data_IF_744234913204
#
_entry.id   IF_744234913204
#
_cell.length_a   1.000
_cell.length_b   1.000
_cell.length_c   1.000
_cell.angle_alpha   90.00
_cell.angle_beta   90.00
_cell.angle_gamma   90.00
#
_symmetry.space_group_name_H-M   'P 1'
#
loop_
_entity.id
_entity.type
_entity.pdbx_description
1 polymer ?
#
# COMPACT_ATOMS: atom_id res chain seq x y z
N UNK A 1 -14.94 -14.09 -7.56
CA UNK A 1 -13.66 -13.89 -8.42
C UNK A 1 -12.56 -14.27 -7.59
N UNK A 2 -12.58 -15.19 -7.90
CA UNK A 2 -11.17 -16.13 -7.26
C UNK A 2 -9.79 -16.06 -7.83
N UNK A 3 -8.62 -15.09 -7.59
CA UNK A 3 -7.46 -15.20 -8.71
C UNK A 3 -6.74 -16.48 -7.96
N UNK A 4 -6.38 -17.63 -8.52
CA UNK A 4 -5.57 -18.79 -8.00
C UNK A 4 -4.61 -18.90 -8.33
N UNK A 5 -2.85 -18.64 -8.04
CA UNK A 5 -2.12 -18.99 -8.00
C UNK A 5 -2.04 -20.77 -7.87
N UNK A 6 -2.05 -21.52 -9.24
CA UNK A 6 -0.93 -22.35 -8.90
C UNK A 6 0.12 -22.45 -8.79
N UNK A 7 1.05 -22.72 -8.38
CA UNK A 7 2.10 -23.11 -8.00
C UNK A 7 3.02 -24.24 -8.50
N UNK A 8 3.90 -24.23 -9.50
CA UNK A 8 4.04 -25.51 -9.49
C UNK A 8 4.51 -26.63 -8.58
N UNK A 9 4.70 -28.26 -8.58
CA UNK A 9 5.01 -29.08 -8.00
C UNK A 9 5.78 -29.49 -8.40
N UNK A 10 6.93 -28.81 -7.33
CA UNK A 10 8.19 -29.27 -7.29
C UNK A 10 7.89 -30.19 -6.72
N UNK A 11 8.58 -31.42 -7.12
CA UNK A 11 8.53 -32.83 -7.24
C UNK A 11 9.17 -32.80 -5.65
N UNK A 12 8.29 -33.21 -4.32
CA UNK A 12 9.23 -33.51 -3.25
C UNK A 12 9.74 -34.87 -3.01
N UNK A 13 10.66 -35.09 -3.48
CA UNK A 13 11.32 -36.09 -3.10
C UNK A 13 11.63 -36.39 -0.79
N UNK A 14 10.71 -37.14 -0.69
CA UNK A 14 10.50 -37.27 0.88
C UNK A 14 11.83 -37.25 1.81
N UNK A 15 12.51 -36.42 2.43
CA UNK A 15 13.43 -36.12 2.70
C UNK A 15 13.09 -37.44 4.19
N UNK A 16 14.59 -38.54 4.13
CA UNK A 16 14.60 -39.53 5.39
C UNK A 16 14.91 -39.04 6.54
N UNK A 17 14.99 -37.89 6.80
CA UNK A 17 15.84 -37.23 8.07
C UNK A 17 14.48 -36.19 9.30
N UNK A 18 14.29 -36.40 10.27
CA UNK A 18 13.73 -35.93 11.24
C UNK A 18 13.75 -34.26 10.95
N UNK A 19 12.47 -34.11 10.61
CA UNK A 19 12.20 -32.53 9.94
C UNK A 19 12.87 -31.45 11.29
N UNK A 20 13.85 -30.30 10.81
CA UNK A 20 14.09 -29.57 11.83
C UNK A 20 12.84 -28.45 12.50
N UNK A 21 12.92 -28.41 13.60
CA UNK A 21 11.47 -27.39 14.14
C UNK A 21 11.73 -26.29 13.52
N UNK A 22 10.79 -26.06 12.39
CA UNK A 22 10.74 -25.17 11.69
C UNK A 22 9.61 -24.30 12.13
N UNK A 23 10.12 -23.36 12.19
CA UNK A 23 9.06 -21.22 12.69
C UNK A 23 8.08 -21.44 11.33
N UNK A 24 6.57 -21.41 11.63
CA UNK A 24 6.17 -21.30 10.21
C UNK A 24 5.86 -19.95 9.98
N UNK A 25 6.50 -19.53 9.29
CA UNK A 25 6.93 -18.26 8.05
C UNK A 25 6.01 -17.02 8.60
N UNK A 26 4.56 -17.62 8.47
CA UNK A 26 3.60 -16.71 9.38
C UNK A 26 3.41 -16.33 10.43
N UNK A 27 3.71 -16.99 11.50
CA UNK A 27 3.89 -16.25 12.33
C UNK A 27 5.27 -15.34 12.96
N UNK A 28 5.95 -15.31 12.25
CA UNK A 28 7.26 -14.72 11.92
C UNK A 28 6.49 -13.30 10.87
N UNK A 29 5.91 -13.39 9.98
CA UNK A 29 5.16 -11.93 9.69
C UNK A 29 3.69 -11.92 10.34
N UNK A 30 3.61 -11.90 11.24
CA UNK A 30 2.47 -11.56 12.11
C UNK A 30 3.23 -10.83 13.43
N UNK A 31 4.41 -11.40 14.00
CA UNK A 31 5.44 -10.48 14.43
C UNK A 31 5.47 -9.28 14.09
N UNK A 32 6.11 -9.58 12.95
CA UNK A 32 6.80 -8.35 11.79
C UNK A 32 5.67 -7.06 11.60
N UNK A 33 3.85 -7.63 11.64
CA UNK A 33 3.14 -6.64 11.25
C UNK A 33 2.55 -6.18 12.25
N UNK A 34 3.03 -6.66 13.33
CA UNK A 34 2.53 -6.13 15.09
C UNK A 34 3.54 -5.09 15.40
N UNK A 35 5.02 -5.05 15.00
CA UNK A 35 5.67 -4.26 14.98
C UNK A 35 5.47 -2.89 13.65
N UNK A 36 5.04 -3.47 12.73
CA UNK A 36 4.65 -2.43 11.93
C UNK A 36 3.81 -1.36 12.12
N UNK A 37 2.75 -1.61 13.20
CA UNK A 37 1.66 -1.23 13.45
C UNK A 37 1.82 0.78 13.87
N UNK A 38 3.06 0.49 15.12
CA UNK A 38 3.50 1.86 15.32
C UNK A 38 3.73 2.89 13.88
N UNK A 39 4.49 2.21 12.97
CA UNK A 39 4.82 2.85 12.07
C UNK A 39 3.88 3.60 11.37
N UNK A 40 2.58 2.31 11.08
CA UNK A 40 1.29 2.72 10.63
C UNK A 40 0.87 3.95 10.93
N UNK A 41 0.67 3.71 12.82
CA UNK A 41 0.07 5.02 13.26
C UNK A 41 0.82 6.43 13.32
N UNK A 42 2.26 6.40 13.14
CA UNK A 42 3.60 7.55 13.21
C UNK A 42 3.14 8.41 11.74
N UNK A 43 3.16 7.41 10.44
CA UNK A 43 3.02 7.66 9.34
C UNK A 43 1.55 8.42 8.43
N UNK A 44 0.80 7.98 9.68
CA UNK A 44 -0.79 7.99 9.48
C UNK A 44 -1.04 9.65 10.08
N UNK A 45 -0.42 9.86 11.18
CA UNK A 45 -0.55 11.29 11.78
C UNK A 45 0.62 12.02 11.24
N UNK A 46 2.10 11.48 10.55
CA UNK A 46 2.58 12.64 9.46
C UNK A 46 1.80 12.77 8.44
N UNK A 47 1.34 12.22 7.68
CA UNK A 47 0.41 12.27 6.15
C UNK A 47 -0.71 13.60 6.49
N UNK A 48 -1.32 13.25 8.02
CA UNK A 48 -2.71 14.10 7.99
C UNK A 48 -1.66 15.31 8.45
N UNK A 49 -0.75 15.55 8.84
CA UNK A 49 0.01 16.27 9.37
C UNK A 49 0.49 17.35 8.07
N UNK A 50 1.41 16.84 7.67
CA UNK A 50 1.62 17.59 5.98
C UNK A 50 0.46 17.75 5.54
N UNK A 51 -0.58 17.08 5.17
CA UNK A 51 -2.24 17.22 4.54
C UNK A 51 -2.34 18.67 4.59
N UNK A 52 -2.79 18.85 6.23
CA UNK A 52 -3.51 19.85 6.91
C UNK A 52 -2.57 20.79 6.12
N UNK A 53 -1.25 20.96 6.55
CA UNK A 53 -0.32 22.20 6.42
C UNK A 53 -0.81 22.55 4.65
N UNK A 54 -0.53 21.56 4.08
CA UNK A 54 -0.58 21.90 2.68
C UNK A 54 -1.93 22.66 2.71
N UNK A 55 -3.00 22.03 3.16
CA UNK A 55 -4.45 22.48 2.49
C UNK A 55 -4.79 24.11 3.19
N UNK A 56 -4.54 24.08 4.53
CA UNK A 56 -4.71 25.67 4.76
C UNK A 56 -3.90 26.42 5.20
N UNK A 57 -2.81 26.21 5.17
CA UNK A 57 -1.29 26.83 4.95
C UNK A 57 -0.85 27.77 3.36
N UNK A 58 -1.05 26.67 2.96
CA UNK A 58 -0.12 26.48 1.27
C UNK A 58 -1.33 26.59 0.18
N UNK A 59 -2.87 26.45 0.56
CA UNK A 59 -3.84 26.52 -0.39
C UNK A 59 -3.79 25.92 -1.17
N UNK A 60 -3.58 24.74 -0.93
CA UNK A 60 -3.41 23.13 -1.95
C UNK A 60 -4.50 23.33 -2.74
N UNK A 61 -6.06 23.26 -1.90
CA UNK A 61 -7.12 23.71 -2.44
C UNK A 61 -7.60 24.72 -3.97
N UNK A 62 -6.26 26.13 -3.58
CA UNK A 62 -6.46 26.87 -4.85
C UNK A 62 -5.88 26.21 -6.61
N UNK A 63 -5.10 25.63 -5.57
CA UNK A 63 -4.43 24.69 -7.21
C UNK A 63 -5.21 23.90 -8.17
N UNK A 64 -5.42 24.14 -9.56
CA UNK A 64 -5.75 23.33 -10.45
C UNK A 64 -5.71 21.93 -10.59
N UNK A 65 -4.83 21.82 -10.46
CA UNK A 65 -4.30 20.50 -10.15
C UNK A 65 -4.83 19.27 -8.80
N UNK A 66 -5.08 19.80 -8.12
CA UNK A 66 -6.13 19.68 -6.62
C UNK A 66 -7.51 19.19 -7.53
N UNK A 67 -8.01 20.38 -7.93
CA UNK A 67 -9.11 20.02 -8.41
C UNK A 67 -9.68 19.09 -9.47
N UNK A 68 -8.34 18.61 -10.72
CA UNK A 68 -8.61 18.08 -11.40
C UNK A 68 -8.62 16.35 -11.04
N UNK A 69 -7.26 16.60 -9.73
CA UNK A 69 -7.31 14.96 -9.20
C UNK A 69 -8.83 14.78 -8.69
N UNK A 70 -9.29 15.62 -7.65
CA UNK A 70 -10.63 15.08 -7.14
C UNK A 70 -11.56 14.66 -8.16
N UNK A 71 -11.91 15.58 -9.24
CA UNK A 71 -12.72 15.38 -10.45
C UNK A 71 -12.08 14.09 -10.76
N UNK A 72 -11.30 13.82 -11.44
CA UNK A 72 -11.10 12.42 -11.77
C UNK A 72 -11.76 11.43 -10.81
N UNK A 73 -11.18 11.39 -9.24
CA UNK A 73 -11.40 10.12 -8.16
C UNK A 73 -13.05 10.11 -8.03
N UNK A 74 -13.69 11.41 -8.04
CA UNK A 74 -14.85 11.47 -7.84
C UNK A 74 -15.85 11.28 -9.24
N UNK A 75 -15.38 11.40 -10.28
CA UNK A 75 -16.02 10.63 -11.68
C UNK A 75 -15.52 9.05 -11.51
N UNK A 76 -14.76 8.41 -10.96
CA UNK A 76 -14.25 6.88 -10.83
C UNK A 76 -15.22 5.98 -10.16
N UNK A 77 -15.32 7.49 -8.77
CA UNK A 77 -16.44 6.66 -7.76
C UNK A 77 -17.75 6.61 -7.92
N UNK A 78 -18.50 7.35 -8.98
CA UNK A 78 -19.56 7.65 -9.66
C UNK A 78 -19.72 6.40 -10.22
N UNK A 79 -18.40 6.28 -10.97
CA UNK A 79 -18.69 4.72 -11.82
C UNK A 79 -18.42 3.67 -11.36
N UNK A 80 -17.60 3.83 -10.65
CA UNK A 80 -17.17 2.61 -9.84
C UNK A 80 -18.92 2.08 -8.99
N UNK A 81 -19.51 2.91 -8.10
CA UNK A 81 -20.97 2.66 -7.47
C UNK A 81 -22.47 2.72 -8.64
N UNK A 82 -22.26 3.51 -9.39
CA UNK A 82 -23.23 3.36 -10.55
C UNK A 82 -23.52 2.45 -11.90
N UNK A 83 -21.92 2.23 -12.54
CA UNK A 83 -22.21 1.50 -13.23
C UNK A 83 -21.53 -0.29 -13.00
N UNK A 84 -21.82 -0.68 -14.22
CA UNK A 84 -20.38 -2.12 -14.32
C UNK A 84 -19.39 -2.15 -13.98
N UNK A 85 -18.84 -3.01 -12.71
CA UNK A 85 -17.33 -2.61 -12.77
C UNK A 85 -16.37 -3.01 -14.06
N UNK A 86 -15.45 -2.60 -14.10
CA UNK A 86 -14.24 -2.68 -15.23
C UNK A 86 -13.78 -4.25 -14.62
N UNK A 87 -14.25 -4.97 -14.33
CA UNK A 87 -13.37 -5.98 -13.77
C UNK A 87 -12.22 -6.74 -14.50
N UNK A 88 -12.42 -7.12 -16.17
CA UNK A 88 -11.70 -7.45 -16.83
C UNK A 88 -10.16 -6.34 -16.60
N UNK A 89 -10.21 -5.30 -16.81
CA UNK A 89 -9.41 -4.43 -16.82
C UNK A 89 -8.49 -4.24 -15.55
N UNK A 90 -9.65 -4.48 -14.16
CA UNK A 90 -9.09 -4.53 -12.82
C UNK A 90 -7.68 -6.36 -12.81
N UNK A 91 -8.40 -7.09 -13.58
CA UNK A 91 -7.80 -8.30 -13.74
C UNK A 91 -6.67 -8.07 -14.49
N UNK A 92 -6.45 -7.37 -15.14
CA UNK A 92 -5.61 -7.30 -16.68
C UNK A 92 -4.05 -6.75 -15.82
N UNK A 93 -4.88 -5.61 -14.80
CA UNK A 93 -3.68 -4.67 -14.10
C UNK A 93 -2.92 -5.72 -12.97
N UNK A 94 -3.63 -6.63 -12.20
CA UNK A 94 -3.41 -7.11 -11.16
C UNK A 94 -2.34 -8.28 -11.57
N UNK A 95 -2.80 -9.29 -12.73
CA UNK A 95 -1.50 -10.41 -13.43
C UNK A 95 -0.59 -9.61 -14.12
N UNK A 96 -0.78 -8.65 -14.53
CA UNK A 96 0.61 -8.47 -15.12
C UNK A 96 1.47 -7.53 -14.49
N UNK A 97 0.63 -6.64 -12.77
CA UNK A 97 1.61 -6.27 -12.00
C UNK A 97 2.32 -7.25 -11.15
N UNK A 98 1.74 -8.65 -11.29
CA UNK A 98 2.58 -9.65 -10.63
C UNK A 98 3.97 -10.28 -12.01
N UNK A 99 3.03 -10.48 -12.85
CA UNK A 99 4.18 -10.04 -13.86
C UNK A 99 5.60 -9.13 -14.16
N UNK A 100 4.98 -7.98 -13.82
CA UNK A 100 5.86 -7.03 -13.52
C UNK A 100 7.06 -7.55 -12.24
N UNK A 101 6.48 -7.53 -11.35
CA UNK A 101 7.37 -7.86 -9.91
C UNK A 101 8.41 -9.23 -10.21
N UNK A 102 7.92 -10.18 -10.58
CA UNK A 102 8.17 -11.35 -11.23
C UNK A 102 9.54 -11.01 -11.90
N UNK A 103 9.30 -10.53 -12.83
CA UNK A 103 10.52 -9.73 -13.59
C UNK A 103 11.43 -8.84 -12.99
N UNK A 104 11.21 -7.88 -11.90
CA UNK A 104 12.31 -6.83 -11.32
C UNK A 104 12.84 -7.92 -10.17
N UNK A 105 12.23 -9.03 -10.10
CA UNK A 105 12.82 -10.30 -8.99
C UNK A 105 13.47 -11.20 -9.67
N UNK A 106 14.09 -10.55 -10.87
CA UNK A 106 14.68 -11.61 -12.21
C UNK A 106 14.21 -12.74 -12.19
N UNK A 107 13.11 -12.98 -12.00
CA UNK A 107 12.04 -14.74 -12.06
C UNK A 107 11.77 -14.54 -13.52
N UNK A 108 11.21 -15.47 -14.16
CA UNK A 108 10.27 -15.79 -15.60
C UNK A 108 8.96 -16.26 -15.27
N UNK A 109 7.93 -15.69 -16.07
CA UNK A 109 6.75 -15.99 -16.20
C UNK A 109 6.44 -17.32 -17.36
N UNK A 110 6.31 -18.10 -17.43
CA UNK A 110 5.76 -18.52 -18.48
C UNK A 110 4.15 -18.82 -18.44
N UNK A 111 3.10 -18.79 -17.93
CA UNK A 111 1.90 -18.46 -18.82
C UNK A 111 1.42 -16.93 -17.68
N UNK A 112 0.86 -16.21 -18.92
CA UNK A 112 -0.41 -15.44 -18.45
C UNK A 112 -1.41 -15.36 -19.25
N UNK A 113 -2.39 -15.47 -17.80
CA UNK A 113 -3.68 -15.52 -18.83
C UNK A 113 -4.75 -14.30 -17.91
N UNK A 114 -5.33 -14.13 -18.47
CA UNK A 114 -7.06 -12.82 -18.16
C UNK A 114 -8.23 -13.35 -18.45
N UNK A 115 -8.84 -13.28 -18.02
CA UNK A 115 -10.21 -13.65 -17.66
C UNK A 115 -11.55 -12.85 -17.25
N UNK A 116 -12.75 -12.75 -17.72
CA UNK A 116 -13.73 -12.00 -16.58
C UNK A 116 -14.21 -12.71 -15.46
N UNK A 117 -13.60 -14.00 -15.42
CA UNK A 117 -13.94 -15.14 -14.31
C UNK A 117 -12.69 -15.09 -13.30
N UNK A 118 -11.23 -14.40 -14.08
CA UNK A 118 -10.06 -14.69 -12.92
C UNK A 118 -8.97 -14.19 -14.07
N UNK A 119 -8.05 -14.27 -12.92
CA UNK A 119 -6.42 -13.96 -13.79
C UNK A 119 -5.66 -15.17 -13.56
N UNK A 120 -4.70 -15.56 -13.94
CA UNK A 120 -3.09 -15.92 -13.08
C UNK A 120 -2.08 -15.82 -13.90
N UNK A 121 -0.93 -16.24 -13.12
CA UNK A 121 0.47 -16.60 -14.16
C UNK A 121 1.26 -17.41 -13.21
N UNK A 122 1.55 -18.25 -14.15
CA UNK A 122 2.69 -19.52 -13.71
C UNK A 122 4.14 -18.96 -13.92
N UNK A 123 5.06 -18.90 -12.43
CA UNK A 123 6.16 -18.48 -12.39
C UNK A 123 6.91 -18.98 -11.79
N UNK A 124 8.03 -19.37 -11.76
CA UNK A 124 9.02 -19.85 -11.10
C UNK A 124 9.83 -18.95 -9.99
N UNK A 125 9.15 -17.88 -9.39
CA UNK A 125 9.69 -17.32 -8.03
C UNK A 125 8.39 -16.43 -7.83
N UNK A 126 8.26 -16.98 -6.67
CA UNK A 126 7.26 -16.27 -5.41
C UNK A 126 7.55 -15.35 -3.83
N UNK A 127 7.11 -14.54 -3.64
CA UNK A 127 7.66 -14.15 -2.49
C UNK A 127 6.35 -12.94 -2.24
N UNK A 128 6.15 -12.60 -0.78
CA UNK A 128 4.92 -11.60 -0.38
C UNK A 128 5.09 -10.08 -1.36
N UNK A 129 6.24 -9.33 -1.62
CA UNK A 129 6.13 -8.55 -2.49
C UNK A 129 5.67 -9.06 -4.23
N UNK A 130 5.93 -9.53 -4.16
CA UNK A 130 4.93 -10.57 -5.74
C UNK A 130 3.92 -10.42 -5.82
N UNK A 131 3.31 -11.05 -4.30
CA UNK A 131 2.12 -11.81 -3.98
C UNK A 131 0.75 -10.54 -3.52
N UNK A 132 1.91 -9.54 -3.03
CA UNK A 132 1.48 -8.25 -2.55
C UNK A 132 1.28 -6.98 -3.15
N UNK A 133 1.91 -6.95 -4.72
CA UNK A 133 1.96 -5.91 -5.66
C UNK A 133 0.73 -5.18 -6.01
N UNK A 134 -0.17 -6.05 -6.27
CA UNK A 134 -1.10 -5.61 -6.83
C UNK A 134 -1.69 -4.84 -5.83
N UNK A 135 -1.60 -5.34 -4.67
CA UNK A 135 -2.64 -4.70 -3.67
C UNK A 135 -2.31 -2.42 -3.32
N UNK A 136 -0.88 -2.89 -3.38
CA UNK A 136 -0.19 -1.48 -3.09
C UNK A 136 0.59 -0.86 -4.44
N UNK A 137 0.80 -1.60 -5.34
CA UNK A 137 1.16 -0.44 -7.02
C UNK A 137 0.30 -0.04 -7.59
N UNK A 138 -0.29 1.09 -7.76
CA UNK A 138 -1.03 1.70 -8.56
C UNK A 138 -0.54 1.72 -10.84
N UNK A 139 -0.39 0.51 -11.26
CA UNK A 139 0.24 0.27 -12.45
C UNK A 139 -0.26 1.36 -12.95
N UNK A 140 -1.62 1.56 -13.25
CA UNK A 140 -2.18 2.41 -14.24
C UNK A 140 -1.99 3.85 -14.19
N UNK A 141 -2.32 4.25 -12.83
CA UNK A 141 -1.01 5.47 -12.18
C UNK A 141 0.39 5.74 -12.96
N UNK A 142 1.07 4.75 -12.24
CA UNK A 142 1.98 4.82 -13.07
C UNK A 142 2.69 4.73 -14.53
N UNK A 143 1.65 4.02 -15.06
CA UNK A 143 1.65 4.02 -16.47
C UNK A 143 1.26 5.46 -17.23
N UNK A 144 0.19 6.04 -16.58
CA UNK A 144 -0.14 7.28 -17.18
C UNK A 144 0.97 8.60 -16.84
N UNK A 145 1.88 8.31 -15.56
CA UNK A 145 3.17 9.49 -15.75
C UNK A 145 4.01 8.67 -16.57
N UNK A 146 4.41 7.87 -17.24
CA UNK A 146 5.26 7.11 -17.75
C UNK A 146 5.06 7.67 -19.27
N UNK A 147 3.58 7.31 -19.35
CA UNK A 147 2.80 8.01 -20.77
C UNK A 147 3.59 9.55 -20.94
N UNK A 148 3.22 10.44 -19.89
CA UNK A 148 2.86 12.06 -19.82
C UNK A 148 4.95 11.76 -20.25
N UNK A 149 5.38 11.29 -19.12
CA UNK A 149 6.72 11.75 -19.19
C UNK A 149 7.31 10.86 -20.70
N UNK A 150 6.98 10.43 -20.80
CA UNK A 150 7.42 9.39 -22.61
C UNK A 150 7.36 10.22 -23.80
N UNK A 151 5.61 11.23 -23.81
CA UNK A 151 5.55 12.54 -24.50
C UNK A 151 6.00 13.38 -24.18
N UNK A 152 6.66 13.88 -23.41
CA UNK A 152 7.14 15.29 -23.12
C UNK A 152 8.68 15.38 -23.81
N UNK A 153 9.13 13.94 -23.94
CA UNK A 153 10.44 14.18 -24.23
C UNK A 153 10.67 14.44 -26.28
N UNK A 154 9.00 14.34 -26.45
CA UNK A 154 8.73 14.39 -28.35
C UNK A 154 7.90 15.91 -28.30
N UNK A 155 7.07 16.36 -27.57
CA UNK A 155 6.31 17.05 -27.76
C UNK A 155 5.91 17.99 -26.51
N UNK A 156 5.46 19.44 -26.50
CA UNK A 156 5.10 20.05 -25.24
C UNK A 156 3.90 19.92 -24.82
N UNK A 157 3.77 18.83 -23.85
CA UNK A 157 3.36 18.20 -23.25
C UNK A 157 1.79 19.07 -21.44
N UNK A 158 3.02 20.03 -21.89
CA UNK A 158 2.80 21.11 -20.23
C UNK A 158 1.15 21.65 -20.15
N UNK A 159 0.64 21.90 -21.81
CA UNK A 159 -0.83 22.18 -21.86
C UNK A 159 -1.55 20.79 -20.91
N UNK A 160 -0.98 19.77 -20.88
CA UNK A 160 -2.06 18.73 -20.57
C UNK A 160 -2.07 18.06 -19.13
N UNK A 161 -0.90 19.19 -18.23
CA UNK A 161 -0.78 18.63 -16.67
C UNK A 161 -2.27 18.45 -16.17
N UNK A 162 -3.03 19.55 -16.24
CA UNK A 162 -4.81 18.90 -15.75
C UNK A 162 -5.01 18.17 -16.03
N UNK A 163 -5.01 17.18 -17.42
CA UNK A 163 -5.37 16.16 -17.88
C UNK A 163 -4.60 15.09 -16.96
N UNK A 164 -3.57 15.33 -16.72
CA UNK A 164 -2.56 14.06 -16.38
C UNK A 164 -3.40 14.03 -14.87
N UNK A 165 -3.71 14.89 -14.05
CA UNK A 165 -4.33 15.13 -12.11
C UNK A 165 -5.29 14.42 -12.73
N UNK A 166 -6.49 14.67 -13.35
CA UNK A 166 -7.74 14.16 -13.41
C UNK A 166 -7.17 12.57 -13.99
N UNK A 167 -6.48 12.18 -14.58
CA UNK A 167 -5.87 10.80 -15.12
C UNK A 167 -5.12 9.73 -13.91
N UNK A 168 -4.56 10.58 -13.00
CA UNK A 168 -4.09 10.34 -11.37
C UNK A 168 -5.18 9.87 -10.60
N UNK A 169 -6.05 10.86 -11.15
CA UNK A 169 -7.68 10.75 -9.69
C UNK A 169 -8.36 9.69 -10.19
N UNK A 170 -8.87 9.09 -11.57
CA UNK A 170 -9.45 8.37 -11.70
C UNK A 170 -8.70 7.18 -11.59
N UNK A 171 -7.28 6.36 -12.14
CA UNK A 171 -6.72 5.65 -11.66
C UNK A 171 -6.23 4.89 -10.55
N UNK A 172 -5.98 6.37 -9.17
CA UNK A 172 -5.75 5.98 -8.42
C UNK A 172 -6.99 5.48 -7.68
N UNK A 173 -7.88 5.99 -8.12
CA UNK A 173 -9.44 5.98 -6.78
C UNK A 173 -9.47 4.59 -7.76
N UNK A 174 -9.15 3.78 -8.69
CA UNK A 174 -9.68 2.70 -9.29
C UNK A 174 -8.50 1.73 -8.47
N UNK A 175 -7.77 2.26 -8.34
CA UNK A 175 -6.48 0.93 -7.39
C UNK A 175 -7.21 1.11 -6.18
N UNK A 176 -7.82 1.94 -5.34
CA UNK A 176 -7.74 1.75 -3.97
C UNK A 176 -9.00 1.38 -4.04
N UNK A 177 -10.05 1.55 -4.76
CA UNK A 177 -11.29 0.80 -4.66
C UNK A 177 -11.62 -0.52 -4.79
N UNK A 178 -10.92 -0.50 -5.86
CA UNK A 178 -10.64 -2.68 -6.50
C UNK A 178 -10.17 -2.89 -5.32
N UNK A 179 -8.63 -2.27 -4.65
CA UNK A 179 -8.10 -3.23 -3.58
C UNK A 179 -8.95 -3.34 -2.18
N UNK A 180 -10.02 -2.31 -1.70
CA UNK A 180 -10.79 -2.09 -0.99
C UNK A 180 -11.73 -3.80 -1.38
N UNK A 181 -12.59 -3.53 -2.52
CA UNK A 181 -13.35 -4.50 -2.84
C UNK A 181 -13.01 -5.69 -2.86
N UNK A 182 -11.95 -6.22 -2.97
CA UNK A 182 -10.31 -7.31 -3.07
C UNK A 182 -10.49 -8.12 -2.35
N UNK A 183 -10.39 -7.52 -0.87
CA UNK A 183 -9.97 -7.35 0.04
C UNK A 183 -10.46 -8.78 0.51
N UNK A 184 -11.90 -8.68 0.80
CA UNK A 184 -12.95 -9.31 1.96
C UNK A 184 -13.34 -10.72 0.93
N UNK A 185 -12.59 -10.86 0.04
CA UNK A 185 -12.83 -11.80 -1.17
C UNK A 185 -12.00 -13.39 -1.12
N UNK A 186 -11.07 -13.45 -0.01
CA UNK A 186 -10.24 -14.59 0.77
C UNK A 186 -9.39 -14.71 -0.26
N UNK A 187 -8.62 -13.63 -1.25
CA UNK A 187 -7.68 -14.33 -2.27
C UNK A 187 -6.51 -14.86 -1.57
N UNK A 188 -6.13 -15.53 -2.21
CA UNK A 188 -4.80 -16.42 -2.03
C UNK A 188 -3.88 -15.19 -1.72
N UNK A 189 -3.65 -14.47 -2.77
CA UNK A 189 -2.48 -13.68 -2.87
C UNK A 189 -2.07 -12.74 -1.19
N UNK A 190 -3.37 -12.96 -0.48
CA UNK A 190 -3.57 -12.22 0.79
C UNK A 190 -3.10 -13.24 2.02
N UNK A 191 -3.58 -14.52 2.09
CA UNK A 191 -4.08 -15.59 2.81
C UNK A 191 -2.76 -16.27 3.20
N UNK A 192 -1.79 -16.42 2.03
CA UNK A 192 -0.88 -17.47 1.77
C UNK A 192 0.62 -16.90 2.67
N UNK A 193 0.24 -15.54 2.65
CA UNK A 193 1.29 -15.07 3.65
C UNK A 193 0.81 -14.34 5.25
N UNK A 194 -0.17 -15.01 5.19
CA UNK A 194 -1.20 -14.11 6.73
C UNK A 194 -1.63 -13.06 6.56
N UNK A 195 -2.86 -13.08 6.09
CA UNK A 195 -4.23 -12.01 6.24
C UNK A 195 -3.63 -10.49 6.80
N UNK A 196 -3.60 -10.76 8.31
CA UNK A 196 -2.66 -9.71 9.54
C UNK A 196 -2.05 -8.99 8.49
N UNK A 197 -0.41 -9.85 8.34
CA UNK A 197 0.34 -9.27 7.77
C UNK A 197 0.01 -8.42 6.89
N UNK A 198 -0.20 -9.23 5.34
CA UNK A 198 -0.79 -8.89 4.20
C UNK A 198 -1.78 -7.28 4.38
N UNK A 199 -2.53 -6.96 4.94
CA UNK A 199 -3.41 -5.57 5.76
C UNK A 199 -2.41 -4.58 5.97
N UNK A 200 -1.60 -5.02 7.21
CA UNK A 200 -0.76 -3.98 7.87
C UNK A 200 0.40 -3.50 6.32
N UNK A 201 1.04 -4.33 5.35
CA UNK A 201 1.97 -3.81 4.52
C UNK A 201 1.64 -3.35 3.43
N UNK A 202 0.24 -4.08 2.93
CA UNK A 202 -0.51 -2.94 1.94
C UNK A 202 -0.65 -1.75 2.70
N UNK A 203 -1.45 -1.23 4.01
CA UNK A 203 -2.21 -0.03 4.37
C UNK A 203 -0.87 0.88 4.11
N UNK A 204 0.67 0.25 5.02
CA UNK A 204 1.85 1.31 4.79
C UNK A 204 2.17 1.32 3.86
N UNK A 205 2.75 0.60 2.66
CA UNK A 205 2.66 0.89 1.46
C UNK A 205 1.70 2.00 0.44
N UNK A 206 0.63 1.50 0.38
CA UNK A 206 -0.17 2.90 -0.36
C UNK A 206 -0.17 4.09 0.54
N UNK A 207 -0.12 4.38 1.94
CA UNK A 207 -0.12 5.31 2.63
C UNK A 207 1.41 5.96 1.95
N UNK A 208 2.83 5.09 2.19
CA UNK A 208 3.89 5.62 1.85
C UNK A 208 3.43 6.54 0.57
N UNK A 209 3.36 5.66 -0.84
CA UNK A 209 2.59 6.36 -2.25
C UNK A 209 1.49 7.40 -2.05
N UNK A 210 0.74 7.43 -1.13
CA UNK A 210 -0.09 8.88 -1.03
C UNK A 210 0.41 10.23 -0.61
N UNK A 211 1.59 9.55 0.81
CA UNK A 211 2.75 10.55 1.31
C UNK A 211 3.56 10.74 -0.17
N UNK A 212 4.15 10.68 -0.90
CA UNK A 212 5.02 10.73 -1.89
C UNK A 212 4.00 11.41 -2.90
N UNK A 213 2.97 10.98 -3.40
CA UNK A 213 2.14 11.83 -4.39
C UNK A 213 1.44 13.07 -3.24
N UNK A 214 1.22 13.28 -2.27
CA UNK A 214 1.13 14.73 -1.54
C UNK A 214 2.24 15.63 -1.45
N UNK A 215 3.46 15.35 -1.27
CA UNK A 215 5.04 15.85 -1.40
C UNK A 215 5.30 16.32 -2.65
N UNK A 216 4.78 15.50 -3.55
CA UNK A 216 4.89 15.90 -5.46
C UNK A 216 3.88 16.91 -5.96
N UNK A 217 2.90 17.27 -5.13
CA UNK A 217 1.78 17.77 -5.48
C UNK A 217 1.49 18.95 -5.16
N UNK A 218 2.19 19.11 -3.79
CA UNK A 218 2.42 20.45 -2.60
C UNK A 218 3.71 21.10 -3.31
N UNK A 219 4.17 22.60 -3.79
CA UNK A 219 4.97 23.11 -4.23
C UNK A 219 5.83 23.04 -2.57
N UNK A 220 5.16 23.37 -1.66
CA UNK A 220 6.16 23.80 -0.54
C UNK A 220 6.56 22.36 0.33
N UNK A 221 6.14 20.98 0.12
CA UNK A 221 6.01 20.50 0.82
C UNK A 221 7.26 19.55 -0.02
N UNK A 222 8.57 19.54 0.89
CA UNK A 222 9.67 18.58 0.45
C UNK A 222 9.50 17.01 0.78
N UNK A 223 10.11 16.41 0.68
CA UNK A 223 10.55 15.07 1.03
C UNK A 223 11.28 15.38 2.45
N UNK A 224 12.45 16.15 1.95
CA UNK A 224 13.27 16.49 3.46
C UNK A 224 11.84 17.29 5.01
N UNK A 225 11.48 18.10 4.22
CA UNK A 225 10.25 18.62 5.39
C UNK A 225 9.13 17.71 6.00
N UNK A 226 9.07 16.60 4.32
CA UNK A 226 8.10 15.42 5.10
C UNK A 226 8.89 14.81 6.31
N UNK A 227 9.85 13.98 5.95
CA UNK A 227 11.01 13.24 6.57
C UNK A 227 11.51 13.92 8.11
N UNK A 228 11.23 15.28 8.28
CA UNK A 228 11.68 15.95 9.68
C UNK A 228 10.32 15.70 10.46
N UNK A 229 9.13 15.53 9.78
CA UNK A 229 7.86 16.13 10.42
C UNK A 229 7.54 14.81 10.89
N UNK A 230 7.90 13.26 10.20
CA UNK A 230 8.32 12.22 10.46
C UNK A 230 8.96 11.47 11.83
N UNK A 231 10.17 12.06 11.50
CA UNK A 231 10.95 11.99 12.88
C UNK A 231 10.39 12.71 14.00
N UNK A 232 10.25 14.02 14.10
CA UNK A 232 9.22 14.67 15.01
C UNK A 232 7.88 13.82 15.57
N UNK A 233 7.14 13.00 14.85
CA UNK A 233 6.23 12.38 15.18
C UNK A 233 6.76 11.05 15.77
N UNK A 234 7.82 10.24 15.41
CA UNK A 234 8.42 9.18 16.33
C UNK A 234 8.96 9.71 17.21
N UNK A 235 9.40 10.62 17.70
CA UNK A 235 9.92 11.03 18.63
C UNK A 235 8.82 11.39 19.77
N UNK A 236 8.02 11.98 19.32
CA UNK A 236 6.87 12.00 20.33
C UNK A 236 5.66 10.70 20.41
N UNK A 237 5.90 9.83 19.71
CA UNK A 237 5.34 8.72 20.02
C UNK A 237 6.08 8.06 21.11
N UNK A 238 7.49 8.29 21.11
CA UNK A 238 8.32 7.00 22.32
C UNK A 238 8.42 8.06 23.12
N UNK A 239 8.22 9.37 23.16
CA UNK A 239 7.96 9.97 24.94
C UNK A 239 6.51 9.91 25.58
N UNK A 240 5.51 9.39 24.43
CA UNK A 240 4.42 9.18 25.05
C UNK A 240 4.16 7.92 25.46
N UNK A 241 4.64 6.78 24.83
CA UNK A 241 5.30 5.40 25.37
C UNK A 241 5.93 5.31 26.86
N UNK A 242 7.22 5.93 26.71
CA UNK A 242 7.55 6.42 28.13
C UNK A 242 6.74 6.66 28.88
N UNK A 243 6.29 7.49 28.95
CA UNK A 243 5.29 8.61 29.85
C UNK A 243 4.33 7.04 30.35
N UNK A 244 3.54 6.75 29.38
CA UNK A 244 2.27 5.30 29.65
C UNK A 244 3.06 4.33 30.50
N UNK A 245 4.35 3.62 30.00
CA UNK A 245 5.10 3.10 31.29
C UNK A 245 5.26 3.53 32.38
N UNK A 246 5.76 4.90 32.61
CA UNK A 246 6.12 5.44 34.02
C UNK A 246 4.38 5.61 35.00
N UNK A 247 3.68 5.96 34.42
CA UNK A 247 2.22 5.61 34.96
C UNK A 247 1.79 4.26 34.94
N UNK A 248 2.03 3.29 34.60
CA UNK A 248 1.42 1.99 34.65
C UNK A 248 2.77 1.56 35.77
N UNK A 249 3.68 1.81 36.12
CA UNK A 249 4.46 1.54 37.02
C UNK A 249 4.20 2.06 38.73
N UNK A 250 3.81 3.77 38.27
CA UNK A 250 3.46 4.04 39.22
C UNK A 250 1.97 3.38 39.90
N UNK A 251 0.84 3.32 39.07
CA UNK A 251 -0.30 2.97 39.35
C UNK A 251 -0.07 1.28 40.23
N UNK A 252 1.10 0.62 39.78
CA UNK A 252 1.06 -0.78 39.95
C UNK A 252 1.91 -0.70 41.98
N UNK A 253 2.38 0.41 42.01
CA UNK A 253 3.01 0.93 43.30
C UNK A 253 1.73 1.26 44.37
N UNK A 254 0.44 0.69 44.20
CA UNK A 254 -0.21 1.73 45.52
C UNK A 254 0.45 1.65 47.22
N UNK A 255 0.11 2.50 47.97
CA UNK A 255 0.16 2.87 48.87
C UNK A 255 0.41 1.56 49.39
N UNK A 256 1.91 1.15 50.45
CA UNK A 256 2.12 0.36 51.07
C UNK A 256 1.67 0.79 52.68
N UNK A 257 0.17 0.67 52.86
CA UNK A 257 -0.18 0.81 54.38
C UNK A 257 0.46 -0.39 55.12
N UNK A 258 1.49 0.57 55.59
CA UNK A 258 2.37 0.25 57.16
C UNK A 258 1.12 -0.08 58.27
N UNK A 259 0.51 -0.83 59.00
CA UNK A 259 0.32 -0.89 60.33
C UNK A 259 0.89 -0.25 61.12
N UNK A 260 0.23 0.99 61.58
CA UNK A 260 0.58 2.02 62.46
C UNK A 260 0.78 1.36 63.38
N UNK A 261 2.14 1.29 64.54
CA UNK A 261 2.11 0.22 65.90
C UNK A 261 1.88 1.63 66.85
#
# INVERSE_FOLDING_TARGET
MKVVPYVVPTTRRAPNHPMPLTVPTRWVKNIIAFFLLPWCAILTQTFFTAFTRATIHQQLWAGAEFWFFTLGAVLWLIAFFGLPRPVIIYVFGHELTHVLWVWLMGGRVSKFRVSGEGGHIVTNRTNFLIALAPYFFPLYSLLAIAVYGIASLFFNVAPYGQLLYATLGVTWAFHLTFTCWMIPKNQTDLSDHGTFFSLVFIYVMNLLLLSALLVIASPQITFASFSADLVANLRSFFEWIGELLNQFVRGHRGPLNLPNR
#
